data_IF_309948106422
#
_entry.id   IF_309948106422
#
_cell.length_a   1.000
_cell.length_b   1.000
_cell.length_c   1.000
_cell.angle_alpha   90.00
_cell.angle_beta   90.00
_cell.angle_gamma   90.00
#
_symmetry.space_group_name_H-M   'P 1'
#
loop_
_entity.id
_entity.type
_entity.pdbx_description
1 polymer ?
#
# COMPACT_ATOMS: atom_id res chain seq x y z
N UNK A 1 8.89 43.49 14.55
CA UNK A 1 9.46 42.73 14.16
C UNK A 1 10.59 42.93 13.32
N UNK A 2 11.84 42.16 13.72
CA UNK A 2 13.25 42.17 13.10
C UNK A 2 13.56 41.86 12.27
N UNK A 3 14.40 41.96 11.51
CA UNK A 3 14.99 41.01 10.47
C UNK A 3 15.12 39.33 10.07
N UNK A 4 15.35 39.13 11.51
CA UNK A 4 15.56 38.15 12.29
C UNK A 4 14.22 36.95 12.27
N UNK A 5 13.10 38.08 12.93
CA UNK A 5 11.84 37.22 13.11
C UNK A 5 11.07 36.76 11.71
N UNK A 6 11.18 37.72 10.55
CA UNK A 6 10.86 37.66 9.68
C UNK A 6 11.32 36.23 8.69
N UNK A 7 12.43 36.28 8.75
CA UNK A 7 13.02 35.18 8.53
C UNK A 7 12.63 33.28 8.99
N UNK A 8 12.21 33.64 10.10
CA UNK A 8 12.32 32.39 11.20
C UNK A 8 10.18 31.98 10.62
N UNK A 9 9.64 33.21 10.55
CA UNK A 9 8.77 32.85 9.79
C UNK A 9 8.13 32.24 8.35
N UNK A 10 9.13 32.73 7.68
CA UNK A 10 9.46 31.74 6.18
C UNK A 10 10.30 30.39 6.66
N UNK A 11 10.78 30.14 7.21
CA UNK A 11 11.34 29.06 7.73
C UNK A 11 9.68 27.75 8.22
N UNK A 12 9.20 28.35 8.78
CA UNK A 12 7.99 28.27 9.25
C UNK A 12 7.35 27.62 8.23
N UNK A 13 6.85 28.74 7.11
CA UNK A 13 5.90 28.48 6.08
C UNK A 13 6.89 26.90 5.32
N UNK A 14 7.68 27.29 5.05
CA UNK A 14 8.75 25.94 4.46
C UNK A 14 8.32 24.66 5.19
N UNK A 15 8.44 24.96 6.20
CA UNK A 15 9.12 22.94 7.07
C UNK A 15 7.26 22.95 7.22
N UNK A 16 5.97 23.57 7.44
CA UNK A 16 4.89 23.45 7.11
C UNK A 16 4.13 22.72 5.79
N UNK A 17 4.93 23.86 4.58
CA UNK A 17 4.61 22.92 3.06
C UNK A 17 5.64 21.55 3.01
N UNK A 18 6.75 21.25 3.11
CA UNK A 18 7.21 19.55 4.09
C UNK A 18 6.80 18.96 4.62
N UNK A 19 5.96 19.19 5.63
CA UNK A 19 5.59 18.27 6.49
C UNK A 19 3.92 17.70 5.47
N UNK A 20 3.62 18.84 4.79
CA UNK A 20 2.28 18.43 4.07
C UNK A 20 3.07 17.67 2.84
N UNK A 21 3.91 17.52 2.14
CA UNK A 21 4.93 16.70 1.50
C UNK A 21 4.89 15.44 1.98
N UNK A 22 5.23 15.01 2.90
CA UNK A 22 5.81 13.75 3.78
C UNK A 22 4.31 13.45 3.31
N UNK A 23 3.76 13.76 4.62
CA UNK A 23 2.39 13.12 4.86
C UNK A 23 1.31 12.97 3.82
N UNK A 24 1.46 13.77 2.11
CA UNK A 24 0.85 13.72 1.34
C UNK A 24 1.32 12.45 0.40
N UNK A 25 2.68 12.54 0.42
CA UNK A 25 3.65 11.33 -0.22
C UNK A 25 3.12 9.87 0.69
N UNK A 26 3.28 9.96 2.04
CA UNK A 26 2.74 9.03 2.62
C UNK A 26 1.83 8.04 2.23
N UNK A 27 0.81 8.85 2.31
CA UNK A 27 -0.79 8.27 2.22
C UNK A 27 -1.07 8.05 0.84
N UNK A 28 -0.78 8.73 -0.47
CA UNK A 28 -0.75 8.54 -1.46
C UNK A 28 0.00 7.53 -2.16
N UNK A 29 1.29 6.86 -1.26
CA UNK A 29 2.01 5.71 -1.69
C UNK A 29 0.97 4.19 -1.25
N UNK A 30 -0.15 4.44 -0.15
CA UNK A 30 -0.33 3.52 0.39
C UNK A 30 -1.62 3.32 0.04
N UNK A 31 -2.16 4.58 -0.50
CA UNK A 31 -3.66 4.25 -1.72
C UNK A 31 -3.44 4.23 -2.87
N UNK A 32 -2.16 3.77 -3.69
CA UNK A 32 -2.23 4.16 -4.88
C UNK A 32 -2.91 2.58 -5.33
N UNK A 33 -3.01 2.32 -6.56
CA UNK A 33 -3.62 1.30 -7.11
C UNK A 33 -2.44 0.82 -8.01
N UNK A 34 -2.16 -0.62 -7.13
CA UNK A 34 -0.85 -1.34 -8.10
C UNK A 34 -0.90 -2.19 -9.55
N UNK A 35 -1.90 -2.08 -9.36
CA UNK A 35 -2.22 -3.04 -10.81
C UNK A 35 -2.11 -1.83 -11.93
N UNK A 36 -3.11 -0.66 -11.87
CA UNK A 36 -2.60 0.38 -12.60
C UNK A 36 -1.49 1.17 -13.12
N UNK A 37 -0.53 1.29 -11.65
CA UNK A 37 0.98 1.35 -11.84
C UNK A 37 1.42 0.31 -12.82
N UNK A 38 1.13 -0.70 -12.57
CA UNK A 38 1.82 -2.12 -13.10
C UNK A 38 2.04 -1.62 -14.86
N UNK A 39 0.37 -1.30 -14.97
CA UNK A 39 0.37 -1.02 -16.47
C UNK A 39 0.69 -0.39 -17.13
N UNK A 40 0.72 1.06 -16.58
CA UNK A 40 2.05 2.09 -16.61
C UNK A 40 3.17 2.15 -17.16
N UNK A 41 4.09 1.20 -15.89
CA UNK A 41 5.21 0.77 -15.79
C UNK A 41 5.23 -0.20 -17.69
N UNK A 42 4.48 -1.20 -17.72
CA UNK A 42 4.53 -1.99 -19.05
C UNK A 42 4.28 -1.13 -20.18
N UNK A 43 3.81 0.36 -20.13
CA UNK A 43 3.48 1.14 -21.04
C UNK A 43 4.48 2.27 -21.60
N UNK A 44 6.02 1.56 -20.57
CA UNK A 44 7.05 2.40 -20.85
C UNK A 44 6.92 3.72 -19.87
N UNK A 45 6.34 3.73 -18.83
CA UNK A 45 6.32 5.07 -17.94
C UNK A 45 7.06 4.53 -16.79
N UNK A 46 8.66 5.21 -16.68
CA UNK A 46 9.95 5.01 -15.87
C UNK A 46 9.62 5.59 -14.54
N UNK A 47 8.84 6.45 -14.44
CA UNK A 47 8.31 6.89 -12.75
C UNK A 47 7.32 5.84 -12.23
N UNK A 48 6.50 5.30 -13.07
CA UNK A 48 5.38 4.28 -12.48
C UNK A 48 6.14 2.91 -11.91
N UNK A 49 7.19 2.30 -12.74
CA UNK A 49 7.99 1.51 -12.60
C UNK A 49 8.54 1.46 -11.60
N UNK A 50 9.74 2.61 -11.42
CA UNK A 50 9.65 3.29 -10.05
C UNK A 50 9.07 3.20 -8.48
N UNK A 51 7.76 3.53 -9.09
CA UNK A 51 6.95 3.64 -7.57
C UNK A 51 6.68 2.07 -7.43
N UNK A 52 6.69 1.68 -8.25
CA UNK A 52 5.97 -0.33 -8.15
C UNK A 52 7.02 -0.75 -7.76
N UNK A 53 8.64 -0.37 -8.06
CA UNK A 53 9.61 -1.16 -7.29
C UNK A 53 9.49 -0.58 -5.77
N UNK A 54 9.39 0.87 -5.27
CA UNK A 54 9.71 0.88 -3.95
C UNK A 54 8.31 0.49 -3.31
N UNK A 55 6.99 0.54 -4.06
CA UNK A 55 5.81 -0.30 -2.93
C UNK A 55 5.74 -1.89 -2.95
N UNK A 56 6.32 -2.65 -3.68
CA UNK A 56 6.61 -3.68 -3.60
C UNK A 56 7.66 -3.90 -2.80
N UNK A 57 8.87 -3.89 -3.18
CA UNK A 57 10.05 -3.99 -2.90
C UNK A 57 10.90 -3.52 -1.60
N UNK A 58 10.04 -2.24 -1.39
CA UNK A 58 11.06 -1.03 -0.69
C UNK A 58 9.98 -0.65 0.38
N UNK A 59 8.68 -0.75 0.88
CA UNK A 59 8.29 -0.45 1.57
C UNK A 59 8.20 0.12 2.88
N UNK A 60 9.19 -0.60 3.38
CA UNK A 60 9.49 -0.91 4.70
C UNK A 60 10.72 0.54 5.08
N UNK A 61 11.64 0.63 3.85
CA UNK A 61 12.56 1.95 3.47
C UNK A 61 12.01 3.05 3.53
N UNK A 62 10.69 3.25 2.69
CA UNK A 62 10.23 4.60 2.25
C UNK A 62 9.07 4.86 3.19
N UNK A 63 8.57 4.03 4.05
CA UNK A 63 7.83 4.33 5.42
C UNK A 63 9.14 4.82 6.35
N UNK A 64 9.83 3.96 6.59
CA UNK A 64 11.12 4.92 7.40
C UNK A 64 11.44 5.89 7.06
N UNK A 65 11.78 6.34 6.13
CA UNK A 65 12.11 7.51 5.44
C UNK A 65 11.30 8.62 5.41
N UNK A 66 9.96 9.05 5.54
CA UNK A 66 8.99 9.45 5.09
C UNK A 66 8.40 9.59 6.95
N UNK A 67 8.44 8.95 7.21
CA UNK A 67 8.61 9.38 8.97
C UNK A 67 9.55 9.74 9.80
N UNK A 68 10.38 9.44 9.07
CA UNK A 68 11.62 10.25 9.57
C UNK A 68 11.89 11.71 9.28
N UNK A 69 11.74 12.04 8.40
CA UNK A 69 11.05 13.48 7.35
C UNK A 69 10.39 13.99 7.90
N UNK A 70 9.16 13.56 7.84
CA UNK A 70 8.13 13.99 8.61
C UNK A 70 8.20 14.58 10.32
N UNK A 71 8.48 13.91 10.88
CA UNK A 71 8.80 14.25 12.04
C UNK A 71 9.77 15.35 12.41
N UNK A 72 11.30 15.16 11.83
CA UNK A 72 12.55 16.13 11.53
C UNK A 72 11.67 17.64 11.18
N UNK A 73 10.67 17.60 10.51
CA UNK A 73 10.27 18.66 10.36
C UNK A 73 9.61 19.39 11.17
N UNK A 74 8.83 18.23 11.67
CA UNK A 74 7.75 19.04 12.82
C UNK A 74 8.47 19.41 13.95
N UNK A 75 9.55 18.69 14.74
CA UNK A 75 10.08 18.67 15.68
C UNK A 75 10.79 20.16 15.54
N UNK A 76 11.62 20.35 13.72
CA UNK A 76 12.12 21.77 13.91
C UNK A 76 10.96 22.62 14.04
N UNK A 77 9.75 22.25 13.19
CA UNK A 77 8.85 23.64 13.57
C UNK A 77 8.71 23.95 14.62
N UNK A 78 8.11 23.22 15.52
CA UNK A 78 8.51 23.38 17.04
C UNK A 78 9.01 24.23 17.80
N UNK A 79 9.99 23.78 17.38
CA UNK A 79 11.38 24.09 18.15
C UNK A 79 11.63 25.72 17.58
N UNK A 80 11.62 25.98 16.72
CA UNK A 80 11.47 27.10 15.88
C UNK A 80 10.43 28.27 16.21
N UNK A 81 9.26 27.46 16.34
CA UNK A 81 7.99 28.77 17.03
C UNK A 81 8.38 28.50 18.55
N UNK A 82 9.06 28.05 18.97
CA UNK A 82 9.46 27.99 20.17
C UNK A 82 10.14 29.54 20.76
N UNK A 83 10.93 29.12 19.94
CA UNK A 83 11.85 29.80 19.67
C UNK A 83 11.56 31.68 19.49
N UNK A 84 10.46 31.35 18.42
CA UNK A 84 10.37 32.65 18.11
C UNK A 84 9.01 33.48 19.07
N UNK A 85 8.46 32.55 20.01
CA UNK A 85 7.18 32.84 20.79
C UNK A 85 7.66 33.68 21.81
N UNK A 86 9.24 33.12 22.58
CA UNK A 86 10.38 33.48 23.44
C UNK A 86 9.96 35.34 23.57
N UNK A 87 10.61 35.36 22.33
CA UNK A 87 11.06 36.96 22.23
C UNK A 87 9.64 37.84 22.14
N UNK A 88 8.72 37.44 22.24
CA UNK A 88 7.19 38.11 22.42
C UNK A 88 6.85 37.83 24.12
N UNK A 89 7.65 36.79 24.93
CA UNK A 89 7.01 36.70 26.39
C UNK A 89 6.51 35.19 26.43
N UNK A 90 7.14 34.94 27.93
CA UNK A 90 6.91 33.43 28.19
C UNK A 90 5.88 33.13 27.67
N UNK A 91 4.40 33.68 28.51
CA UNK A 91 3.13 32.95 28.19
C UNK A 91 2.97 33.19 26.36
N UNK A 92 3.62 33.56 25.79
CA UNK A 92 3.13 33.23 24.56
C UNK A 92 3.87 31.73 23.58
N UNK A 93 4.72 31.53 24.59
CA UNK A 93 4.86 30.10 24.08
C UNK A 93 4.04 29.19 24.19
N UNK A 94 2.90 28.93 25.23
CA UNK A 94 2.25 27.64 24.80
C UNK A 94 0.73 28.42 23.93
N UNK A 95 0.81 29.68 23.49
CA UNK A 95 -0.41 30.10 22.40
C UNK A 95 0.42 29.66 21.45
N UNK A 96 1.69 30.04 21.20
CA UNK A 96 2.08 29.85 19.62
C UNK A 96 1.92 28.40 19.29
N UNK A 97 2.80 27.27 20.44
CA UNK A 97 2.80 25.62 20.58
C UNK A 97 1.15 25.38 19.58
N UNK A 98 0.56 25.93 20.83
CA UNK A 98 -1.34 25.10 20.49
C UNK A 98 -1.15 25.73 19.37
N UNK A 99 -1.31 27.15 18.81
CA UNK A 99 -1.60 27.37 16.96
C UNK A 99 -0.54 26.55 15.81
N UNK A 100 0.79 26.27 16.38
CA UNK A 100 1.13 25.74 15.45
C UNK A 100 0.70 24.05 15.41
N UNK A 101 0.39 23.25 16.43
CA UNK A 101 -0.31 22.32 16.82
C UNK A 101 -1.23 22.40 15.94
N UNK A 102 -2.37 23.10 15.46
CA UNK A 102 -3.33 23.20 15.15
C UNK A 102 -3.08 23.65 13.20
N UNK A 103 -2.07 24.44 13.23
CA UNK A 103 -1.56 24.64 11.79
C UNK A 103 -0.70 23.18 10.86
N UNK A 104 -0.39 22.48 11.81
CA UNK A 104 0.35 21.04 11.51
C UNK A 104 -1.13 20.21 11.37
N UNK A 105 -1.51 20.20 12.04
CA UNK A 105 -2.71 19.21 11.56
C UNK A 105 -3.61 19.23 11.12
N UNK A 106 -4.28 20.67 10.75
CA UNK A 106 -4.90 21.19 9.10
C UNK A 106 -3.85 20.65 7.98
N UNK A 107 -2.61 21.77 8.34
CA UNK A 107 -2.26 22.13 6.45
C UNK A 107 -1.14 21.09 6.78
N UNK A 108 -0.50 20.68 7.51
CA UNK A 108 0.88 19.55 7.39
C UNK A 108 0.13 18.21 7.42
N UNK A 109 -1.01 18.03 7.66
CA UNK A 109 -1.22 16.62 7.97
C UNK A 109 -2.62 16.29 7.50
N UNK A 110 -3.75 16.45 8.19
CA UNK A 110 -5.63 15.85 7.59
C UNK A 110 -5.68 16.55 5.99
N UNK A 111 -5.48 17.40 5.79
CA UNK A 111 -6.07 18.43 4.42
C UNK A 111 -4.71 17.37 3.32
N UNK A 112 -3.49 17.79 3.35
CA UNK A 112 -2.74 16.87 2.13
C UNK A 112 -2.88 15.40 2.11
N UNK A 113 -3.57 14.52 3.32
CA UNK A 113 -3.31 13.22 3.58
C UNK A 113 -5.05 12.99 3.18
N UNK A 114 -5.89 13.48 2.78
CA UNK A 114 -7.39 13.59 2.21
C UNK A 114 -7.03 14.09 1.11
N UNK A 115 -6.42 14.59 0.61
CA UNK A 115 -5.88 15.37 -0.86
C UNK A 115 -5.49 13.84 -1.68
N UNK A 116 -4.35 13.44 -0.76
CA UNK A 116 -3.51 12.39 -1.48
C UNK A 116 -4.05 11.82 -2.03
N UNK A 117 -5.22 10.98 -0.96
CA UNK A 117 -6.03 9.82 -1.29
C UNK A 117 -6.87 9.77 -2.25
N UNK A 118 -7.49 11.00 -2.38
CA UNK A 118 -8.43 11.74 -3.73
C UNK A 118 -7.96 11.47 -5.07
N UNK A 119 -6.42 11.89 -5.05
CA UNK A 119 -5.18 12.19 -5.99
C UNK A 119 -3.49 11.01 -5.98
N UNK A 120 -3.87 9.76 -5.19
CA UNK A 120 -2.51 9.27 -5.21
C UNK A 120 -1.82 8.82 -6.25
N UNK A 121 -2.76 8.65 -7.53
CA UNK A 121 -1.48 8.23 -9.00
C UNK A 121 -1.00 9.40 -9.22
N UNK A 122 -1.51 10.77 -9.22
CA UNK A 122 -0.84 11.81 -9.93
C UNK A 122 0.45 12.43 -8.63
N UNK A 123 -0.10 12.10 -7.30
CA UNK A 123 0.98 12.62 -6.29
C UNK A 123 2.37 11.47 -6.23
N UNK A 124 2.13 10.66 -6.75
CA UNK A 124 2.85 9.24 -6.24
C UNK A 124 3.76 9.84 -7.76
N UNK A 125 3.34 9.86 -9.18
CA UNK A 125 4.35 10.11 -10.21
C UNK A 125 5.02 11.24 -10.15
N UNK A 126 4.54 12.33 -9.69
CA UNK A 126 5.21 13.83 -9.38
C UNK A 126 5.98 13.96 -8.62
N UNK A 127 6.09 13.36 -7.10
CA UNK A 127 7.47 13.32 -6.10
C UNK A 127 8.14 12.24 -6.38
N UNK A 128 7.83 10.94 -6.63
CA UNK A 128 8.92 10.13 -6.74
C UNK A 128 10.39 10.23 -6.99
N UNK A 129 10.64 11.07 -7.81
CA UNK A 129 12.30 11.32 -8.24
C UNK A 129 12.70 12.08 -6.85
N UNK A 130 11.87 13.13 -6.08
CA UNK A 130 12.69 13.92 -5.09
C UNK A 130 12.59 12.89 -3.48
N UNK A 131 11.24 11.75 -3.58
CA UNK A 131 11.09 11.45 -2.41
C UNK A 131 11.88 10.05 -2.84
N UNK A 132 12.51 9.32 -3.51
CA UNK A 132 13.49 8.54 -4.11
C UNK A 132 15.20 9.23 -3.63
N UNK A 133 15.77 10.23 -3.78
CA UNK A 133 16.70 11.35 -3.66
C UNK A 133 16.48 11.35 -1.80
N UNK A 134 15.51 11.46 -1.79
CA UNK A 134 15.49 11.93 -0.10
C UNK A 134 15.98 10.38 0.91
N UNK A 135 15.14 9.47 0.68
CA UNK A 135 15.11 8.09 0.78
C UNK A 135 16.45 7.24 0.75
N UNK A 136 17.54 7.85 0.03
CA UNK A 136 18.79 7.78 -1.03
C UNK A 136 19.67 8.31 0.48
N UNK A 137 19.67 9.28 0.98
CA UNK A 137 20.61 10.14 1.59
C UNK A 137 19.70 9.81 2.87
N UNK A 138 18.65 9.28 3.39
CA UNK A 138 18.21 8.87 4.48
C UNK A 138 18.59 7.47 5.10
N UNK A 139 19.38 6.45 3.97
CA UNK A 139 19.92 5.20 4.01
C UNK A 139 20.39 5.00 5.59
N UNK A 140 21.72 5.54 5.65
CA UNK A 140 22.16 5.25 6.89
C UNK A 140 21.26 5.41 8.01
N UNK A 141 20.78 6.56 8.10
CA UNK A 141 19.37 6.83 9.75
C UNK A 141 19.18 5.69 9.72
N UNK A 142 18.24 5.61 8.09
CA UNK A 142 17.51 4.15 8.39
C UNK A 142 17.57 2.79 8.77
N UNK A 143 18.95 2.81 8.10
CA UNK A 143 19.31 1.47 8.68
C UNK A 143 19.56 1.33 10.11
N UNK A 144 19.99 2.15 11.05
CA UNK A 144 20.41 2.06 12.10
C UNK A 144 19.12 1.97 13.07
N UNK A 145 17.65 2.81 12.43
CA UNK A 145 16.30 2.55 12.97
C UNK A 145 16.05 1.33 12.98
N UNK A 146 16.31 0.57 11.74
CA UNK A 146 15.46 -1.13 11.25
C UNK A 146 16.18 -1.92 12.33
N UNK A 147 17.56 -1.53 12.54
CA UNK A 147 18.52 -2.28 13.27
C UNK A 147 17.66 -2.46 14.62
N UNK A 148 17.86 -1.22 15.25
CA UNK A 148 16.86 -1.06 16.74
C UNK A 148 14.92 -1.54 16.53
N UNK A 149 14.80 -1.55 15.55
CA UNK A 149 12.91 -2.22 15.35
C UNK A 149 13.40 -3.17 15.34
N UNK A 150 14.32 -4.27 14.52
CA UNK A 150 14.38 -5.84 14.47
C UNK A 150 14.85 -6.12 16.20
N UNK A 151 15.72 -5.74 16.85
CA UNK A 151 16.24 -5.74 18.16
C UNK A 151 14.69 -6.32 19.03
N UNK A 152 13.96 -4.68 18.88
CA UNK A 152 13.06 -4.84 19.61
C UNK A 152 11.51 -5.68 19.07
N UNK A 153 11.41 -6.09 18.02
CA UNK A 153 10.39 -7.23 17.17
C UNK A 153 10.96 -8.58 18.01
N UNK A 154 12.45 -8.91 18.04
CA UNK A 154 12.69 -10.09 18.40
C UNK A 154 12.74 -10.18 20.00
N UNK A 155 12.97 -9.33 20.50
CA UNK A 155 12.24 -8.97 22.30
C UNK A 155 10.79 -9.49 22.25
N UNK A 156 10.15 -9.17 21.55
CA UNK A 156 8.96 -9.23 21.63
C UNK A 156 8.18 -10.74 20.81
N UNK A 157 9.28 -11.36 20.28
CA UNK A 157 8.64 -12.93 19.69
C UNK A 157 8.18 -12.31 18.60
N UNK A 158 8.29 -11.07 17.54
CA UNK A 158 7.44 -10.97 16.38
C UNK A 158 8.23 -11.68 15.64
N UNK A 159 7.68 -12.41 14.16
CA UNK A 159 8.65 -12.94 13.03
C UNK A 159 8.61 -11.44 12.53
N UNK A 160 9.27 -10.93 11.85
CA UNK A 160 9.60 -9.92 10.93
C UNK A 160 9.06 -10.56 9.41
N UNK A 161 9.40 -11.66 9.01
CA UNK A 161 9.26 -12.12 7.38
C UNK A 161 8.08 -12.99 7.61
N UNK A 162 6.58 -12.92 8.26
CA UNK A 162 5.54 -13.60 8.82
C UNK A 162 5.01 -12.64 7.91
N UNK A 163 4.77 -11.65 7.17
CA UNK A 163 3.73 -10.75 6.81
C UNK A 163 3.95 -11.23 5.26
N UNK A 164 5.25 -12.24 4.34
CA UNK A 164 5.51 -12.62 3.19
C UNK A 164 4.30 -13.79 3.17
N UNK A 165 3.07 -13.91 3.10
CA UNK A 165 2.53 -14.98 2.84
C UNK A 165 1.98 -14.48 1.35
N UNK A 166 1.98 -15.91 0.66
CA UNK A 166 1.55 -15.84 -0.84
C UNK A 166 -0.08 -15.79 -0.63
N UNK A 167 -0.77 -14.91 -1.73
CA UNK A 167 -2.27 -15.34 -1.72
C UNK A 167 -2.36 -16.33 -1.65
N UNK A 168 -3.46 -16.86 -0.37
CA UNK A 168 -4.37 -17.99 -0.85
C UNK A 168 -5.44 -18.34 -1.54
N UNK A 169 -5.42 -19.56 -2.13
CA UNK A 169 -7.08 -19.82 -3.22
C UNK A 169 -7.80 -18.95 -2.67
N UNK A 170 -8.24 -19.32 -1.15
CA UNK A 170 -9.42 -18.81 -0.59
C UNK A 170 -9.90 -17.01 -0.73
N UNK A 171 -8.51 -16.61 -0.32
CA UNK A 171 -8.58 -14.91 -0.77
C UNK A 171 -8.69 -14.57 -2.03
N UNK A 172 -8.35 -15.50 -3.13
CA UNK A 172 -8.56 -15.20 -4.83
C UNK A 172 -10.30 -15.48 -5.06
N UNK A 173 -10.29 -16.52 -4.37
CA UNK A 173 -12.44 -16.65 -4.26
C UNK A 173 -13.12 -15.72 -3.93
N UNK A 174 -12.07 -14.73 -2.48
CA UNK A 174 -13.04 -13.58 -2.46
C UNK A 174 -12.90 -12.25 -2.86
N UNK A 175 -11.77 -12.54 -3.70
CA UNK A 175 -11.28 -11.21 -4.61
C UNK A 175 -12.40 -11.32 -5.87
N UNK A 176 -12.93 -12.79 -6.47
CA UNK A 176 -13.58 -12.88 -7.25
C UNK A 176 -14.94 -12.50 -6.72
N UNK A 177 -15.74 -12.75 -5.49
CA UNK A 177 -16.86 -12.78 -5.28
C UNK A 177 -17.35 -11.27 -4.76
N UNK A 178 -16.19 -10.21 -4.59
CA UNK A 178 -16.00 -8.44 -4.38
C UNK A 178 -16.32 -8.20 -5.90
N UNK A 179 -15.42 -9.04 -7.09
CA UNK A 179 -15.47 -8.31 -8.34
C UNK A 179 -17.14 -8.20 -8.63
N UNK A 180 -17.69 -9.58 -8.41
CA UNK A 180 -19.03 -10.02 -9.14
C UNK A 180 -20.17 -9.10 -8.56
N UNK A 181 -19.75 -8.79 -6.49
CA UNK A 181 -20.82 -7.70 -6.36
C UNK A 181 -20.65 -6.16 -6.81
N UNK A 182 -19.17 -5.84 -6.98
CA UNK A 182 -18.84 -4.49 -7.95
C UNK A 182 -19.34 -4.46 -9.23
N UNK A 183 -20.54 -5.86 -10.30
CA UNK A 183 -20.72 -5.71 -11.62
C UNK A 183 -19.36 -5.83 -12.22
N UNK A 184 -18.27 -6.04 -12.00
CA UNK A 184 -17.12 -6.38 -12.87
C UNK A 184 -16.96 -7.47 -13.79
N UNK A 185 -17.30 -8.79 -12.98
CA UNK A 185 -17.50 -9.52 -12.93
C UNK A 185 -19.02 -10.47 -13.66
N UNK A 186 -19.55 -10.88 -14.57
CA UNK A 186 -20.91 -11.66 -14.61
C UNK A 186 -20.81 -13.28 -13.52
N UNK A 187 -22.16 -13.29 -13.47
CA UNK A 187 -22.53 -14.84 -13.22
C UNK A 187 -21.98 -16.02 -13.32
N UNK A 188 -21.93 -16.14 -14.72
CA UNK A 188 -21.43 -17.16 -15.18
C UNK A 188 -20.18 -17.16 -15.40
N UNK A 189 -19.22 -15.93 -15.22
CA UNK A 189 -17.58 -15.83 -15.49
C UNK A 189 -17.58 -16.15 -13.83
N UNK A 190 -17.92 -16.09 -13.02
CA UNK A 190 -17.50 -16.35 -11.78
C UNK A 190 -17.82 -18.13 -11.28
N UNK A 191 -18.69 -18.42 -11.85
CA UNK A 191 -19.10 -19.86 -12.17
C UNK A 191 -17.60 -20.59 -12.64
N UNK A 192 -17.18 -20.07 -13.97
CA UNK A 192 -16.05 -20.55 -14.70
C UNK A 192 -14.77 -20.63 -14.13
N UNK A 193 -14.42 -19.30 -13.17
CA UNK A 193 -13.32 -19.17 -12.44
C UNK A 193 -13.55 -20.35 -10.85
N UNK A 194 -14.84 -20.37 -10.66
CA UNK A 194 -14.65 -21.71 -9.50
C UNK A 194 -14.46 -22.94 -9.46
N UNK A 195 -15.26 -23.27 -11.23
CA UNK A 195 -14.68 -24.59 -11.67
C UNK A 195 -13.36 -24.60 -12.22
N UNK A 196 -12.94 -24.10 -12.41
CA UNK A 196 -11.21 -23.64 -12.95
C UNK A 196 -10.28 -24.44 -11.40
N UNK A 197 -10.83 -23.38 -10.07
CA UNK A 197 -10.26 -23.52 -8.95
C UNK A 197 -10.51 -25.19 -8.64
N UNK A 198 -11.59 -25.99 -8.46
CA UNK A 198 -12.60 -27.18 -8.20
C UNK A 198 -12.08 -28.13 -8.57
N UNK A 199 -11.73 -28.00 -10.58
CA UNK A 199 -10.97 -29.10 -11.23
C UNK A 199 -9.18 -28.94 -10.62
N UNK A 200 -8.58 -28.32 -10.18
CA UNK A 200 -7.46 -28.20 -9.69
C UNK A 200 -7.20 -29.72 -8.35
N UNK A 201 -8.18 -30.08 -8.00
CA UNK A 201 -8.38 -30.37 -6.29
C UNK A 201 -8.72 -31.58 -6.90
N UNK A 202 -9.76 -31.88 -8.53
CA UNK A 202 -10.80 -33.07 -8.87
C UNK A 202 -10.04 -34.11 -9.00
N UNK A 203 -10.23 -35.32 -8.58
CA UNK A 203 -9.92 -36.87 -8.61
C UNK A 203 -10.81 -36.92 -9.88
N UNK A 204 -9.88 -38.28 -10.37
CA UNK A 204 -10.47 -39.39 -11.57
C UNK A 204 -11.69 -39.87 -11.46
N UNK A 205 -12.20 -40.02 -9.87
CA UNK A 205 -13.38 -40.48 -9.14
C UNK A 205 -14.61 -39.47 -9.51
N UNK A 206 -14.23 -37.73 -9.48
CA UNK A 206 -15.53 -37.13 -9.70
C UNK A 206 -15.78 -37.03 -11.16
N UNK A 207 -15.16 -37.49 -11.93
CA UNK A 207 -15.56 -37.37 -13.44
C UNK A 207 -15.73 -38.81 -14.21
N UNK A 208 -15.46 -39.72 -13.30
CA UNK A 208 -15.84 -41.39 -13.72
C UNK A 208 -17.59 -41.83 -13.68
N UNK A 209 -17.82 -42.39 -15.13
CA UNK A 209 -18.49 -42.95 -14.66
C UNK A 209 -18.91 -44.15 -13.64
N UNK A 210 -19.58 -44.02 -12.51
CA UNK A 210 -19.30 -45.16 -11.82
C UNK A 210 -19.92 -46.73 -12.64
N UNK A 211 -18.82 -47.91 -12.10
CA UNK A 211 -19.04 -49.16 -12.65
C UNK A 211 -20.43 -49.51 -12.86
N UNK A 212 -21.31 -49.55 -11.97
CA UNK A 212 -23.08 -49.43 -12.21
C UNK A 212 -23.55 -48.87 -12.96
N UNK A 213 -23.50 -47.20 -13.06
CA UNK A 213 -24.04 -46.55 -14.62
C UNK A 213 -23.17 -47.21 -15.66
N UNK A 214 -22.23 -48.31 -15.47
CA UNK A 214 -22.31 -48.50 -17.04
C UNK A 214 -22.81 -49.29 -17.62
N UNK A 215 -23.20 -49.33 -18.52
CA UNK A 215 -23.60 -50.28 -19.87
C UNK A 215 -22.87 -51.30 -20.16
N UNK A 216 -22.49 -52.51 -20.13
CA UNK A 216 -22.21 -53.45 -21.08
C UNK A 216 -22.17 -54.30 -22.27
N UNK A 217 -21.67 -54.41 -23.43
CA UNK A 217 -22.13 -55.16 -24.05
C UNK A 217 -20.86 -56.09 -24.29
N UNK A 218 -21.30 -57.42 -24.80
CA UNK A 218 -20.28 -58.82 -24.44
C UNK A 218 -19.90 -58.73 -26.00
N UNK A 219 -18.16 -58.42 -26.19
CA UNK A 219 -17.61 -58.14 -27.63
C UNK A 219 -18.11 -59.39 -28.79
N UNK A 220 -18.56 -60.76 -27.95
CA UNK A 220 -19.46 -61.86 -28.75
C UNK A 220 -20.59 -61.81 -29.03
N UNK A 221 -21.58 -60.75 -28.28
CA UNK A 221 -23.32 -60.31 -28.56
C UNK A 221 -23.26 -60.24 -30.06
N UNK A 222 -24.74 -60.75 -30.72
CA UNK A 222 -24.61 -60.66 -31.73
C UNK A 222 -25.27 -58.83 -32.18
N UNK A 223 -25.89 -58.32 -33.00
CA UNK A 223 -25.91 -57.30 -33.19
C UNK A 223 -27.34 -56.79 -32.61
N UNK A 224 -28.36 -57.73 -32.59
CA UNK A 224 -29.84 -58.03 -31.87
C UNK A 224 -29.48 -57.89 -30.72
N UNK A 225 -28.81 -58.18 -29.78
CA UNK A 225 -28.45 -58.69 -28.76
C UNK A 225 -27.95 -57.24 -28.18
N UNK A 226 -26.93 -56.68 -28.52
CA UNK A 226 -26.79 -55.30 -28.08
C UNK A 226 -27.85 -54.37 -28.31
N UNK A 227 -28.67 -54.34 -29.13
CA UNK A 227 -29.95 -53.42 -28.88
C UNK A 227 -30.51 -53.44 -28.08
N UNK A 228 -30.62 -54.27 -27.53
CA UNK A 228 -31.71 -54.50 -26.15
C UNK A 228 -30.66 -54.20 -24.80
N UNK A 229 -29.59 -53.69 -24.91
CA UNK A 229 -28.77 -52.93 -23.91
C UNK A 229 -28.63 -51.43 -24.02
N UNK A 230 -29.43 -50.79 -24.70
CA UNK A 230 -29.54 -49.44 -24.80
C UNK A 230 -31.03 -48.86 -24.50
#
# INVERSE_FOLDING_TARGET
>A
MDASDTYQVIILIILLALSAFFSSNETALMAVNKIRLRTLADDGNKRAAKVLDIVENHTSKMLSAILIGNNLVNITASSLATSLAYSFGGYMVSIATAALTVAILIFGEITPKNYATLNAEKITLRYIPVLSFFMTIMTPFIFIINLFSRIFMKLLRVDPDAVNKAMTEEELRTIVDVSHEDGVIESDEKKMIYNVFDLGDADAKDIMVPRVNVTFADVNSTYEDRKSVV
#
